data_IF_378700987325
#
_entry.id   IF_378700987325
#
_cell.length_a   1.000
_cell.length_b   1.000
_cell.length_c   1.000
_cell.angle_alpha   90.00
_cell.angle_beta   90.00
_cell.angle_gamma   90.00
#
_symmetry.space_group_name_H-M   'P 1'
#
loop_
_entity.id
_entity.type
_entity.pdbx_description
1 polymer ?
#
# COMPACT_ATOMS: atom_id res chain seq x y z
N UNK A 1 -3.65 -14.54 -1.29
CA UNK A 1 -3.99 -14.42 -2.68
C UNK A 1 -5.07 -15.01 -2.56
N UNK A 2 -5.51 -16.21 -2.48
CA UNK A 2 -6.52 -17.06 -2.90
C UNK A 2 -7.17 -16.22 -1.63
N UNK A 3 -7.98 -15.50 -1.32
CA UNK A 3 -8.89 -15.15 0.04
C UNK A 3 -9.16 -13.88 -0.25
N UNK A 4 -10.78 -13.53 0.48
CA UNK A 4 -11.18 -11.90 -0.15
C UNK A 4 -10.64 -10.78 0.28
N UNK A 5 -9.78 -11.20 1.15
CA UNK A 5 -8.93 -10.26 2.42
C UNK A 5 -7.49 -10.01 1.54
N UNK A 6 -6.81 -8.67 1.97
CA UNK A 6 -5.49 -8.25 1.47
C UNK A 6 -5.26 -7.23 2.30
N UNK A 7 -5.07 -6.86 3.34
CA UNK A 7 -4.79 -5.91 4.15
C UNK A 7 -3.54 -5.82 4.71
N UNK A 8 -2.78 -6.89 4.91
CA UNK A 8 -1.32 -6.23 5.26
C UNK A 8 -0.93 -7.89 5.38
N UNK A 9 0.81 -8.05 5.26
CA UNK A 9 1.21 -9.42 5.51
C UNK A 9 2.87 -9.05 5.80
N UNK A 10 3.69 -10.19 6.18
CA UNK A 10 5.25 -10.52 6.61
C UNK A 10 5.82 -11.62 5.46
N UNK A 11 6.83 -11.56 5.02
CA UNK A 11 8.01 -12.48 4.46
C UNK A 11 9.01 -12.52 5.08
N UNK A 12 9.13 -13.69 5.82
CA UNK A 12 10.74 -14.42 6.53
C UNK A 12 11.51 -14.72 5.21
N UNK A 13 12.94 -14.20 5.19
CA UNK A 13 14.14 -14.81 4.12
C UNK A 13 15.19 -14.71 4.61
N UNK A 14 16.38 -15.31 4.64
CA UNK A 14 17.47 -15.17 4.56
C UNK A 14 18.46 -14.61 3.69
N UNK A 15 17.81 -14.93 2.48
CA UNK A 15 17.91 -14.22 0.76
C UNK A 15 16.52 -12.82 1.15
N UNK A 16 17.08 -11.79 1.20
CA UNK A 16 16.16 -10.30 1.11
C UNK A 16 15.48 -10.27 -0.17
N UNK A 17 16.48 -10.42 -1.39
CA UNK A 17 16.43 -10.42 -2.97
C UNK A 17 15.14 -11.51 -3.00
N UNK A 18 15.15 -12.59 -2.73
CA UNK A 18 13.88 -13.75 -2.48
C UNK A 18 12.91 -13.35 -1.88
N UNK A 19 13.15 -12.73 -0.64
CA UNK A 19 11.77 -11.87 -0.03
C UNK A 19 11.20 -10.86 -0.61
N UNK A 20 11.68 -10.41 -1.29
CA UNK A 20 11.31 -9.04 -2.02
C UNK A 20 10.39 -9.89 -3.34
N UNK A 21 11.17 -10.64 -4.07
CA UNK A 21 10.31 -11.11 -5.17
C UNK A 21 8.90 -12.14 -4.71
N UNK A 22 8.87 -12.59 -3.50
CA UNK A 22 7.97 -12.90 -3.03
C UNK A 22 7.00 -12.18 -2.62
N UNK A 23 7.30 -11.34 -1.72
CA UNK A 23 6.22 -9.74 -1.32
C UNK A 23 5.50 -9.15 -2.25
N UNK A 24 6.37 -8.95 -3.59
CA UNK A 24 5.37 -8.24 -4.85
C UNK A 24 4.75 -9.37 -5.04
N UNK A 25 4.36 -10.49 -4.71
CA UNK A 25 3.25 -11.07 -5.46
C UNK A 25 2.43 -11.66 -4.59
N UNK A 26 2.41 -11.35 -3.46
CA UNK A 26 1.09 -10.72 -1.98
C UNK A 26 0.26 -9.49 -2.52
N UNK A 27 -0.55 -10.29 -2.64
CA UNK A 27 -1.95 -9.01 -2.97
C UNK A 27 -2.32 -8.93 -1.46
N UNK A 28 -1.65 -7.58 -1.33
CA UNK A 28 -2.23 -6.87 0.33
C UNK A 28 -1.71 -5.49 0.08
N UNK A 29 -2.02 -5.01 0.74
CA UNK A 29 -1.40 -3.50 1.02
C UNK A 29 -0.11 -3.04 1.25
N UNK A 30 -0.10 -3.69 2.52
CA UNK A 30 1.34 -3.57 3.08
C UNK A 30 2.00 -4.66 3.22
N UNK A 31 3.32 -5.01 3.06
CA UNK A 31 4.44 -6.41 3.46
C UNK A 31 5.58 -6.25 4.10
N UNK A 32 5.75 -6.44 5.03
CA UNK A 32 6.82 -6.20 6.34
C UNK A 32 7.64 -7.09 5.80
N UNK A 33 8.70 -6.90 5.33
CA UNK A 33 10.06 -7.95 5.11
C UNK A 33 10.98 -7.65 6.13
N UNK A 34 11.00 -9.03 6.79
CA UNK A 34 12.28 -9.48 7.98
C UNK A 34 12.13 -8.44 9.02
N UNK A 35 10.52 -8.15 9.13
CA UNK A 35 10.61 -6.92 10.95
C UNK A 35 10.78 -5.97 10.15
N UNK A 36 10.84 -5.37 9.07
CA UNK A 36 10.58 -4.31 8.50
C UNK A 36 9.38 -2.85 9.69
N UNK A 37 9.57 -2.18 10.05
CA UNK A 37 8.60 -1.31 10.96
C UNK A 37 8.10 -0.66 10.09
N UNK A 38 6.34 -0.26 10.49
CA UNK A 38 6.03 0.61 10.44
C UNK A 38 6.31 2.11 9.65
N UNK A 39 6.21 2.38 8.41
CA UNK A 39 6.07 3.68 8.06
C UNK A 39 5.10 4.81 7.76
N UNK A 40 4.99 5.77 8.77
CA UNK A 40 3.85 7.03 8.55
C UNK A 40 4.26 7.31 7.10
N UNK A 41 5.32 7.58 6.53
CA UNK A 41 5.73 8.45 5.62
C UNK A 41 5.27 7.46 4.07
N UNK A 42 4.64 5.95 4.44
CA UNK A 42 4.65 5.13 3.56
C UNK A 42 2.82 4.83 3.34
N UNK A 43 2.12 4.07 1.90
CA UNK A 43 0.97 4.20 1.86
C UNK A 43 0.25 3.29 2.74
N UNK A 44 -0.52 3.08 3.95
CA UNK A 44 -1.20 2.26 4.54
C UNK A 44 -2.98 2.02 3.55
N UNK A 45 -3.19 0.54 3.75
CA UNK A 45 -4.57 0.35 3.23
C UNK A 45 -4.66 -1.03 2.23
N UNK A 46 -5.71 -1.59 2.14
CA UNK A 46 -6.26 -2.73 1.74
C UNK A 46 -6.38 -2.82 0.28
N UNK A 47 -6.32 -4.47 0.14
CA UNK A 47 -6.82 -4.76 -1.05
C UNK A 47 -7.94 -5.81 -1.06
N UNK A 48 -8.94 -5.59 -2.07
CA UNK A 48 -10.31 -6.19 -2.38
C UNK A 48 -11.04 -6.40 -0.90
N UNK A 49 -11.71 -6.66 0.00
CA UNK A 49 -12.24 -6.57 0.83
C UNK A 49 -12.15 -5.82 2.26
N UNK A 50 -10.48 -5.40 2.03
CA UNK A 50 -9.96 -5.31 3.18
C UNK A 50 -9.70 -3.65 3.09
N UNK A 51 -10.61 -2.85 1.92
CA UNK A 51 -10.57 -1.63 1.82
C UNK A 51 -10.18 -1.06 0.69
N UNK A 52 -10.72 0.75 0.82
CA UNK A 52 -10.64 1.07 -0.70
C UNK A 52 -9.90 2.32 -0.34
N UNK A 53 -9.21 2.98 -1.30
CA UNK A 53 -8.32 4.06 -0.88
C UNK A 53 -6.80 4.02 0.15
N UNK A 54 -5.95 4.68 0.67
CA UNK A 54 -4.96 4.64 1.26
C UNK A 54 -4.95 5.73 2.26
N UNK A 55 -4.57 5.12 3.59
CA UNK A 55 -4.32 6.45 4.59
C UNK A 55 -2.59 6.57 4.45
N UNK A 56 -1.95 7.68 5.56
CA UNK A 56 -0.91 8.03 5.55
C UNK A 56 -0.18 8.30 4.37
N UNK A 57 0.87 9.28 4.42
CA UNK A 57 2.17 9.77 3.47
C UNK A 57 1.32 10.70 2.23
N UNK A 58 1.39 10.90 1.31
CA UNK A 58 1.18 11.84 -0.02
C UNK A 58 -0.12 10.96 -0.59
N UNK A 59 0.07 9.82 -0.41
CA UNK A 59 -1.37 9.05 -0.83
C UNK A 59 -2.59 9.66 -0.12
N UNK A 60 -2.47 9.26 1.36
CA UNK A 60 -3.65 9.42 2.17
C UNK A 60 -3.94 10.68 2.70
N UNK A 61 -3.57 11.95 2.28
CA UNK A 61 -3.39 13.25 2.05
C UNK A 61 -4.45 13.32 0.99
N UNK A 62 -4.01 12.93 -0.32
CA UNK A 62 -4.85 12.81 -1.21
C UNK A 62 -6.40 12.68 -1.37
N UNK A 63 -6.76 11.55 -0.20
CA UNK A 63 -8.32 11.16 -0.15
C UNK A 63 -8.65 12.12 0.49
N UNK A 64 -7.99 13.60 0.77
CA UNK A 64 -8.68 14.32 1.75
C UNK A 64 -9.10 15.85 0.81
N UNK A 65 -8.04 15.84 -0.67
CA UNK A 65 -8.09 16.61 -1.21
C UNK A 65 -9.02 16.83 -2.43
N UNK A 66 -9.82 18.09 -2.43
CA UNK A 66 -10.46 17.90 -4.11
C UNK A 66 -9.44 18.99 -5.00
N UNK A 67 -9.59 18.48 -6.18
CA UNK A 67 -9.39 18.61 -7.66
C UNK A 67 -10.34 19.20 -8.32
N UNK A 68 -9.56 20.94 -8.24
CA UNK A 68 -10.36 21.76 -9.18
C UNK A 68 -9.23 22.40 -10.25
N UNK A 69 -10.09 22.00 -11.57
CA UNK A 69 -9.80 22.40 -12.31
C UNK A 69 -10.33 24.22 -12.97
N UNK A 70 -9.83 25.01 -14.35
CA UNK A 70 -9.94 26.01 -14.26
C UNK A 70 -9.37 26.39 -15.58
N UNK A 71 -10.03 26.79 -16.63
CA UNK A 71 -10.53 27.14 -17.72
C UNK A 71 -10.47 28.15 -18.23
N UNK A 72 -9.16 28.96 -19.17
CA UNK A 72 -9.56 30.23 -19.19
C UNK A 72 -9.53 29.98 -20.87
N UNK A 73 -10.61 30.90 -21.15
CA UNK A 73 -10.54 31.30 -22.56
C UNK A 73 -9.23 32.56 -22.83
N UNK A 74 -8.66 32.31 -24.44
CA UNK A 74 -7.99 32.50 -24.97
C UNK A 74 -8.45 34.13 -25.25
#
# INVERSE_FOLDING_TARGET
>A
NDTVYGLAGAVWSKDEARAQRVARRIRAGQIDINGGAFNMNAPFGGYKQSGHGREAGVYGLEEFLEYKSLQLKG
#
